data_IF_424523502200
#
_entry.id   IF_424523502200
#
_cell.length_a   1.000
_cell.length_b   1.000
_cell.length_c   1.000
_cell.angle_alpha   90.00
_cell.angle_beta   90.00
_cell.angle_gamma   90.00
#
_symmetry.space_group_name_H-M   'P 1'
#
loop_
_entity.id
_entity.type
_entity.pdbx_description
1 polymer ?
#
# COMPACT_ATOMS: atom_id res chain seq x y z
N UNK A 1 -19.83 -8.81 -7.52
CA UNK A 1 -19.29 -7.03 -6.91
C UNK A 1 -19.63 -5.78 -8.04
N UNK A 2 -20.40 -5.20 -7.44
CA UNK A 2 -21.19 -4.08 -8.47
C UNK A 2 -19.88 -3.32 -8.34
N UNK A 3 -19.20 -3.13 -9.40
CA UNK A 3 -18.50 -1.76 -10.03
C UNK A 3 -18.71 -0.38 -9.25
N UNK A 4 -18.32 -0.12 -8.67
CA UNK A 4 -18.90 1.02 -7.69
C UNK A 4 -17.86 2.23 -8.59
N UNK A 5 -16.63 2.09 -8.61
CA UNK A 5 -15.18 2.93 -9.51
C UNK A 5 -14.91 2.02 -10.40
N UNK A 6 -15.14 3.35 -11.41
CA UNK A 6 -13.77 2.92 -13.14
C UNK A 6 -12.76 2.70 -12.73
N UNK A 7 -11.94 3.10 -12.25
CA UNK A 7 -10.73 3.03 -11.55
C UNK A 7 -9.96 3.16 -10.27
N UNK A 8 -8.94 2.73 -9.89
CA UNK A 8 -8.59 3.40 -8.36
C UNK A 8 -6.99 4.07 -8.35
N UNK A 9 -6.77 5.12 -7.83
CA UNK A 9 -5.42 5.55 -7.61
C UNK A 9 -5.40 4.72 -6.34
N UNK A 10 -4.01 4.44 -6.15
CA UNK A 10 -3.16 3.69 -5.07
C UNK A 10 -1.91 4.77 -4.63
N UNK A 11 -1.77 5.69 -3.77
CA UNK A 11 -1.07 6.49 -3.75
C UNK A 11 -0.26 6.08 -2.03
N UNK A 12 1.28 5.68 -1.70
CA UNK A 12 1.30 5.48 -0.83
C UNK A 12 0.53 4.70 0.30
N UNK A 13 -0.12 3.32 -0.63
CA UNK A 13 -0.99 2.35 -0.02
C UNK A 13 -0.61 1.02 0.46
N UNK A 14 -1.14 0.63 1.87
CA UNK A 14 -0.59 -0.62 2.56
C UNK A 14 -1.60 -1.60 1.70
N UNK A 15 -0.63 -3.09 1.97
CA UNK A 15 -1.15 -4.01 1.31
C UNK A 15 -1.24 -4.95 1.72
N UNK A 16 0.13 -5.19 2.96
CA UNK A 16 0.43 -6.22 3.67
C UNK A 16 0.72 -5.59 5.46
N UNK A 17 -0.16 -5.46 6.19
CA UNK A 17 -0.52 -4.97 7.68
C UNK A 17 0.58 -5.90 8.51
N UNK A 18 1.11 -6.94 8.25
CA UNK A 18 2.16 -7.51 8.58
C UNK A 18 3.75 -6.81 8.40
N UNK A 19 3.96 -7.14 7.12
CA UNK A 19 5.17 -6.28 7.00
C UNK A 19 5.41 -4.36 7.63
N UNK A 20 4.72 -3.99 7.17
CA UNK A 20 3.90 -2.53 7.64
C UNK A 20 4.17 -2.57 9.30
N UNK A 21 3.89 -3.54 10.07
CA UNK A 21 4.07 -3.34 11.66
C UNK A 21 6.03 -3.75 11.62
N UNK A 22 6.46 -3.98 10.86
CA UNK A 22 8.12 -4.16 11.26
C UNK A 22 8.78 -3.40 10.37
N UNK A 23 8.43 -2.82 9.09
CA UNK A 23 9.12 -2.28 8.15
C UNK A 23 9.01 -0.81 7.92
N UNK A 24 8.08 -0.22 8.93
CA UNK A 24 7.45 1.05 9.31
C UNK A 24 8.56 2.06 10.15
N UNK A 25 8.78 3.56 9.74
CA UNK A 25 9.86 4.18 10.80
C UNK A 25 8.70 4.78 11.56
N UNK A 26 7.25 5.03 11.55
CA UNK A 26 6.68 5.38 12.71
C UNK A 26 5.39 4.59 12.94
N UNK A 27 6.01 3.94 14.33
CA UNK A 27 5.31 2.66 15.01
C UNK A 27 4.29 3.20 15.58
N UNK A 28 3.68 4.46 15.53
CA UNK A 28 2.64 4.36 16.29
C UNK A 28 1.77 4.17 15.87
N UNK A 29 1.37 4.30 14.46
CA UNK A 29 -0.02 4.09 13.63
C UNK A 29 0.01 2.58 13.58
N UNK A 30 0.62 1.39 13.45
CA UNK A 30 1.02 0.12 13.40
C UNK A 30 0.42 -0.39 14.63
N UNK A 31 0.76 0.14 15.33
CA UNK A 31 -0.09 -0.04 16.47
C UNK A 31 -1.08 0.03 17.12
N UNK A 32 -1.65 1.33 16.85
CA UNK A 32 -2.61 2.29 17.51
C UNK A 32 -3.63 1.92 16.81
N UNK A 33 -4.11 1.50 15.33
CA UNK A 33 -4.77 1.02 14.47
C UNK A 33 -4.92 -0.56 14.93
N UNK A 34 -4.41 -1.18 15.10
CA UNK A 34 -4.45 -2.39 15.31
C UNK A 34 -5.15 -3.05 17.38
N UNK A 35 -5.53 -1.97 17.27
CA UNK A 35 -6.27 -1.99 18.81
C UNK A 35 -4.89 -1.98 19.91
N UNK A 36 -4.31 -0.93 19.57
CA UNK A 36 -2.84 -0.59 20.81
C UNK A 36 -2.00 -1.95 21.11
N UNK A 37 -1.97 -3.20 20.01
CA UNK A 37 -1.37 -4.07 20.42
C UNK A 37 -0.39 -4.20 19.08
N UNK A 38 0.77 -4.82 19.52
CA UNK A 38 1.79 -4.90 18.45
C UNK A 38 1.57 -6.26 17.63
N UNK A 39 2.02 -6.43 16.32
CA UNK A 39 1.65 -7.60 15.58
C UNK A 39 2.19 -9.27 16.22
N UNK A 40 3.49 -9.27 16.89
CA UNK A 40 3.48 -10.58 17.40
C UNK A 40 2.49 -10.74 18.81
N UNK A 41 2.01 -9.63 19.76
CA UNK A 41 0.85 -9.83 20.88
C UNK A 41 -0.40 -10.26 20.28
N UNK A 42 -1.16 -9.52 19.35
CA UNK A 42 -2.47 -9.80 18.37
C UNK A 42 -2.66 -9.99 17.16
N UNK A 43 -1.73 -10.82 16.47
CA UNK A 43 -1.79 -11.01 15.09
C UNK A 43 -2.85 -11.10 14.70
N UNK A 44 -4.14 -11.27 15.28
CA UNK A 44 -5.55 -11.11 14.45
C UNK A 44 -6.17 -9.67 14.26
N UNK A 45 -5.45 -8.87 14.83
CA UNK A 45 -5.93 -7.48 14.85
C UNK A 45 -4.99 -6.69 13.24
N UNK A 46 -4.19 -7.29 13.00
CA UNK A 46 -3.73 -7.08 11.71
C UNK A 46 -3.92 -7.64 10.54
N UNK A 47 -4.56 -8.74 10.80
CA UNK A 47 -4.68 -10.05 9.86
C UNK A 47 -6.68 -9.56 9.71
N UNK A 48 -7.00 -9.27 10.80
CA UNK A 48 -8.89 -8.40 9.97
C UNK A 48 -9.05 -7.56 9.40
N UNK A 49 -8.02 -6.60 9.33
CA UNK A 49 -8.58 -5.27 7.52
C UNK A 49 -7.22 -5.76 6.70
N UNK A 50 -6.46 -6.55 6.46
CA UNK A 50 -5.39 -6.63 6.20
C UNK A 50 -5.94 -6.75 4.51
N UNK A 51 -5.36 -5.98 3.68
CA UNK A 51 -5.82 -6.08 1.93
C UNK A 51 -5.33 -6.95 1.21
N UNK A 52 -4.39 -7.76 1.88
CA UNK A 52 -3.68 -9.04 1.12
C UNK A 52 -4.75 -10.19 1.14
N UNK A 53 -5.29 -10.06 2.11
CA UNK A 53 -6.42 -10.82 1.75
C UNK A 53 -7.71 -11.11 1.03
N UNK A 54 -8.06 -10.00 0.75
CA UNK A 54 -8.92 -9.65 -0.59
C UNK A 54 -8.08 -9.20 -1.91
N UNK A 55 -7.39 -9.60 -1.97
CA UNK A 55 -6.75 -9.44 -3.24
C UNK A 55 -7.23 -10.37 -4.51
N UNK A 56 -8.10 -11.41 -4.23
CA UNK A 56 -9.24 -12.09 -5.50
C UNK A 56 -9.79 -11.31 -5.45
N UNK A 57 -10.61 -10.46 -4.92
CA UNK A 57 -11.65 -9.45 -4.94
C UNK A 57 -10.88 -8.30 -5.39
N UNK A 58 -9.79 -7.96 -6.00
CA UNK A 58 -9.39 -6.62 -6.86
C UNK A 58 -10.48 -6.82 -8.54
N UNK A 59 -10.59 -6.12 -9.60
CA UNK A 59 -10.96 -6.45 -10.82
C UNK A 59 -10.84 -4.80 -11.32
N UNK A 60 -10.33 -3.65 -10.73
CA UNK A 60 -10.58 -2.49 -11.30
C UNK A 60 -9.14 -2.11 -11.81
N UNK A 61 -9.09 -1.56 -12.56
CA UNK A 61 -7.61 -0.42 -13.09
C UNK A 61 -7.56 -0.01 -12.12
N UNK A 62 -5.96 0.11 -11.76
CA UNK A 62 -5.54 0.64 -10.76
C UNK A 62 -4.04 1.98 -11.44
N UNK A 63 -3.94 3.03 -10.96
CA UNK A 63 -2.74 3.81 -11.19
C UNK A 63 -1.74 3.30 -9.28
N UNK A 64 -1.07 2.49 -9.29
CA UNK A 64 0.32 3.01 -8.06
C UNK A 64 0.82 3.68 -8.39
N UNK A 65 1.18 4.39 -7.20
CA UNK A 65 2.29 6.00 -6.93
C UNK A 65 2.84 5.03 -6.11
N UNK A 66 4.11 5.54 -5.85
CA UNK A 66 5.11 5.04 -4.67
C UNK A 66 6.40 5.78 -4.94
N UNK A 67 6.70 6.52 -3.41
CA UNK A 67 8.42 7.37 -3.66
C UNK A 67 9.20 5.93 -2.81
N UNK A 68 10.51 6.25 -3.52
CA UNK A 68 11.81 4.96 -2.77
C UNK A 68 11.88 4.98 -1.55
N UNK A 69 11.72 6.10 -1.14
CA UNK A 69 12.30 6.86 0.63
C UNK A 69 11.57 7.04 1.24
N UNK A 70 9.85 5.96 0.87
CA UNK A 70 9.23 6.61 1.71
C UNK A 70 9.25 5.54 3.38
N UNK A 71 9.79 5.36 3.88
CA UNK A 71 10.03 4.81 5.26
C UNK A 71 9.14 4.56 6.17
N UNK A 72 8.27 5.04 5.64
CA UNK A 72 6.71 5.31 6.84
C UNK A 72 6.00 3.90 6.01
N UNK A 73 5.54 4.13 4.78
CA UNK A 73 5.09 2.72 3.96
C UNK A 73 6.36 2.45 3.05
N UNK A 74 7.05 1.18 3.37
CA UNK A 74 7.72 0.62 2.43
C UNK A 74 7.25 0.42 1.09
N UNK A 75 7.97 1.04 0.00
CA UNK A 75 8.10 0.95 -0.93
C UNK A 75 7.71 -0.69 -1.84
N UNK A 76 8.64 -1.38 -1.20
CA UNK A 76 7.76 -2.93 -1.28
C UNK A 76 6.46 -2.82 -1.08
N UNK A 77 5.57 -2.28 -0.49
CA UNK A 77 4.39 -2.38 -0.48
C UNK A 77 3.38 -1.95 -1.62
N UNK A 78 4.03 -0.88 -2.57
CA UNK A 78 3.56 -0.92 -3.51
C UNK A 78 3.70 -1.80 -4.66
N UNK A 79 4.89 -2.21 -4.77
CA UNK A 79 5.51 -3.45 -5.59
C UNK A 79 4.76 -4.33 -5.55
N UNK A 80 4.63 -5.36 -4.53
CA UNK A 80 3.28 -6.02 -4.36
C UNK A 80 2.12 -5.92 -4.84
N UNK A 81 1.12 -4.91 -4.37
CA UNK A 81 0.17 -4.27 -5.12
C UNK A 81 0.18 -5.00 -6.64
N UNK A 82 1.58 -4.16 -7.12
CA UNK A 82 1.26 -3.71 -8.49
C UNK A 82 1.66 -5.72 -9.25
N UNK A 83 2.66 -5.88 -8.60
CA UNK A 83 2.46 -7.28 -8.67
C UNK A 83 1.34 -7.97 -8.80
N UNK A 84 0.60 -7.99 -8.07
CA UNK A 84 -0.65 -8.76 -7.67
C UNK A 84 -1.84 -8.69 -8.64
N UNK A 85 -1.90 -7.39 -8.91
CA UNK A 85 -2.71 -6.87 -10.22
C UNK A 85 -2.41 -7.26 -11.37
N UNK A 86 -0.56 -7.12 -11.77
CA UNK A 86 -0.52 -7.93 -12.92
C UNK A 86 -0.61 -9.55 -13.29
N UNK A 87 -0.51 -10.49 -11.71
CA UNK A 87 -0.82 -12.17 -12.10
C UNK A 87 -2.29 -12.19 -11.95
N UNK A 88 -3.10 -10.75 -12.21
CA UNK A 88 -4.64 -11.12 -11.80
C UNK A 88 -4.69 -10.65 -13.74
N UNK A 89 -4.33 -10.16 -14.35
CA UNK A 89 -4.58 -9.32 -15.60
C UNK A 89 -5.47 -8.42 -15.79
N UNK A 90 -5.22 -7.33 -14.31
CA UNK A 90 -5.78 -6.67 -13.92
C UNK A 90 -5.39 -5.40 -14.97
N UNK A 91 -5.62 -4.21 -15.92
CA UNK A 91 -4.65 -3.45 -15.99
C UNK A 91 -4.03 -2.05 -15.10
N UNK A 92 -2.99 -2.38 -14.85
CA UNK A 92 -2.57 -1.27 -13.87
C UNK A 92 -1.03 -0.96 -14.86
N UNK A 93 -0.93 0.70 -13.87
CA UNK A 93 0.53 1.38 -13.92
C UNK A 93 0.97 1.51 -13.10
N UNK A 94 2.30 1.63 -12.85
CA UNK A 94 2.88 2.30 -11.81
C UNK A 94 3.65 3.74 -12.25
N UNK A 95 3.66 4.56 -11.04
CA UNK A 95 4.38 5.78 -11.11
C UNK A 95 5.26 5.80 -9.57
N UNK A 96 6.70 5.36 -10.25
CA UNK A 96 7.79 5.16 -8.99
C UNK A 96 8.48 6.22 -9.30
N UNK A 97 9.09 7.02 -7.61
CA UNK A 97 9.71 8.40 -7.85
C UNK A 97 10.74 8.09 -7.09
N UNK A 98 11.99 7.45 -7.33
CA UNK A 98 13.40 7.32 -6.81
C UNK A 98 13.70 8.44 -5.72
N UNK A 99 13.31 9.36 -6.15
CA UNK A 99 13.99 10.78 -5.06
C UNK A 99 12.96 10.87 -3.97
N UNK A 100 11.55 10.49 -4.26
CA UNK A 100 10.57 10.78 -3.28
C UNK A 100 10.34 9.56 -1.90
N UNK A 101 10.01 10.64 -1.09
CA UNK A 101 9.81 10.26 -0.02
C UNK A 101 8.04 9.60 0.22
N UNK A 102 7.37 9.37 1.60
CA UNK A 102 6.39 9.81 1.57
C UNK A 102 5.39 10.85 1.17
N UNK A 103 6.13 11.87 0.89
CA UNK A 103 5.22 13.06 -0.03
C UNK A 103 6.08 13.54 -0.72
N UNK A 104 5.46 13.89 -1.80
CA UNK A 104 6.00 14.43 -3.18
C UNK A 104 6.28 15.57 -2.70
N UNK A 105 7.49 16.18 -2.81
CA UNK A 105 8.37 17.22 -2.73
C UNK A 105 8.79 17.98 -3.85
N UNK A 106 9.49 17.38 -4.67
CA UNK A 106 9.66 17.60 -6.09
C UNK A 106 8.69 18.62 -6.92
N UNK A 107 9.03 19.36 -6.81
CA UNK A 107 7.88 20.18 -7.79
C UNK A 107 7.50 19.88 -9.00
N UNK A 108 8.85 19.45 -9.99
CA UNK A 108 8.64 18.37 -11.34
C UNK A 108 7.82 17.42 -10.64
N UNK A 109 8.14 16.63 -9.68
CA UNK A 109 7.48 15.61 -9.71
C UNK A 109 5.57 15.80 -9.67
N UNK A 110 5.37 16.76 -8.89
CA UNK A 110 4.03 17.01 -8.53
C UNK A 110 3.41 17.42 -10.20
N UNK A 111 3.78 17.66 -11.11
CA UNK A 111 2.84 17.90 -12.42
C UNK A 111 2.83 16.63 -13.34
N UNK A 112 3.68 15.28 -12.75
CA UNK A 112 3.40 14.32 -13.70
C UNK A 112 2.45 13.63 -13.83
#
# INVERSE_FOLDING_TARGET
>A
MNRRFRAHVNHDGLFDLREMAYAAEELWFTGHDSGRFTQYENPKAYEKFDPINHVANCSQRMLVIQGERDYRVSDTQSIVVFTALQRRAIPSRMLYFSTENHWILNPFNALV
#
